data_IF_222900265954
#
_entry.id   IF_222900265954
#
_cell.length_a   1.000
_cell.length_b   1.000
_cell.length_c   1.000
_cell.angle_alpha   90.00
_cell.angle_beta   90.00
_cell.angle_gamma   90.00
#
_symmetry.space_group_name_H-M   'P 1'
#
loop_
_entity.id
_entity.type
_entity.pdbx_description
1 polymer ?
#
# COMPACT_ATOMS: atom_id res chain seq x y z
N UNK A 1 2.49 14.83 -7.39
CA UNK A 1 2.20 14.06 -8.10
C UNK A 1 1.49 14.36 -9.50
N UNK A 2 2.08 13.37 -10.35
CA UNK A 2 1.97 13.48 -12.02
C UNK A 2 1.68 11.84 -12.56
N UNK A 3 0.33 11.52 -12.13
CA UNK A 3 -0.07 10.10 -12.13
C UNK A 3 -0.24 9.85 -13.40
N UNK A 4 -1.26 10.38 -13.67
CA UNK A 4 -2.15 10.14 -15.05
C UNK A 4 -1.48 10.52 -16.05
N UNK A 5 -0.67 12.15 -16.16
CA UNK A 5 -0.11 12.54 -17.07
C UNK A 5 1.30 11.34 -17.45
N UNK A 6 1.81 10.42 -16.91
CA UNK A 6 3.34 10.16 -16.69
C UNK A 6 2.46 8.45 -17.13
N UNK A 7 1.33 7.82 -16.99
CA UNK A 7 1.33 6.75 -17.25
C UNK A 7 -0.57 6.19 -17.87
N UNK A 8 -1.00 7.55 -17.84
CA UNK A 8 -3.01 6.96 -18.45
C UNK A 8 -2.83 7.71 -19.88
N UNK A 9 -2.27 9.31 -19.39
CA UNK A 9 -2.53 10.27 -20.79
C UNK A 9 -2.37 9.71 -21.92
N UNK A 10 -1.41 8.89 -22.17
CA UNK A 10 -1.10 8.48 -23.45
C UNK A 10 -2.17 7.46 -24.20
N UNK A 11 -2.62 7.06 -23.50
CA UNK A 11 -4.05 5.92 -23.52
C UNK A 11 -5.31 6.47 -23.82
N UNK A 12 -5.45 7.53 -23.51
CA UNK A 12 -6.51 8.68 -24.38
C UNK A 12 -6.95 8.25 -25.74
N UNK A 13 -5.64 8.67 -26.60
CA UNK A 13 -6.00 9.16 -27.92
C UNK A 13 -6.37 7.61 -28.60
N UNK A 14 -5.85 6.46 -27.99
CA UNK A 14 -6.18 4.88 -28.49
C UNK A 14 -7.67 4.53 -28.15
N UNK A 15 -8.09 4.82 -26.98
CA UNK A 15 -9.23 4.43 -26.25
C UNK A 15 -10.02 5.23 -27.28
N UNK A 16 -10.24 6.67 -27.47
CA UNK A 16 -11.12 7.43 -28.28
C UNK A 16 -11.41 6.89 -29.97
N UNK A 17 -10.05 6.76 -30.10
CA UNK A 17 -10.31 6.40 -31.59
C UNK A 17 -10.80 4.58 -31.96
N UNK A 18 -10.41 3.73 -31.12
CA UNK A 18 -10.95 2.59 -31.10
C UNK A 18 -12.58 2.57 -30.43
N UNK A 19 -13.03 3.51 -29.40
CA UNK A 19 -14.19 3.65 -29.68
C UNK A 19 -15.06 3.93 -30.88
N UNK A 20 -14.47 5.19 -31.28
CA UNK A 20 -15.29 6.14 -32.67
C UNK A 20 -15.12 4.75 -33.68
N UNK A 21 -14.41 3.95 -34.09
CA UNK A 21 -14.25 3.05 -34.97
C UNK A 21 -15.41 1.95 -34.30
N UNK A 22 -15.33 1.35 -33.17
CA UNK A 22 -16.52 -0.22 -32.84
C UNK A 22 -17.65 0.41 -33.03
N UNK A 23 -18.26 1.85 -32.99
CA UNK A 23 -19.27 2.44 -33.27
C UNK A 23 -19.55 3.01 -34.73
N UNK A 24 -18.79 3.08 -35.55
CA UNK A 24 -18.49 3.18 -36.68
C UNK A 24 -19.14 4.84 -37.34
N UNK A 25 -18.44 5.72 -35.84
CA UNK A 25 -18.66 7.23 -36.43
C UNK A 25 -17.34 7.75 -37.31
N UNK A 26 -17.90 8.79 -37.78
CA UNK A 26 -16.57 9.95 -38.60
C UNK A 26 -16.10 10.42 -37.74
N UNK A 27 -15.21 11.07 -37.47
CA UNK A 27 -14.40 11.72 -37.07
C UNK A 27 -15.10 13.16 -37.14
N UNK A 28 -15.92 13.97 -38.09
CA UNK A 28 -16.73 14.89 -38.12
C UNK A 28 -18.45 14.65 -37.07
N UNK A 29 -18.34 13.60 -36.69
CA UNK A 29 -19.55 13.17 -36.07
C UNK A 29 -19.44 13.70 -34.46
N UNK A 30 -17.67 13.83 -34.19
CA UNK A 30 -17.25 13.77 -32.64
C UNK A 30 -16.92 15.77 -32.56
N UNK A 31 -17.24 16.05 -33.82
CA UNK A 31 -16.96 17.67 -34.05
C UNK A 31 -16.11 18.27 -35.18
N UNK A 32 -15.12 19.03 -35.01
CA UNK A 32 -14.60 19.06 -36.14
C UNK A 32 -13.28 18.24 -36.30
N UNK A 33 -13.50 17.82 -37.40
CA UNK A 33 -12.63 16.40 -38.12
C UNK A 33 -11.53 16.48 -37.71
N UNK A 34 -11.01 17.96 -38.16
CA UNK A 34 -9.28 18.29 -37.89
C UNK A 34 -8.31 17.67 -36.15
N UNK A 35 -9.65 18.66 -35.29
CA UNK A 35 -9.28 18.63 -34.16
C UNK A 35 -9.61 17.10 -33.72
N UNK A 36 -10.82 16.43 -33.77
CA UNK A 36 -10.45 15.00 -33.35
C UNK A 36 -9.60 14.29 -33.83
N UNK A 37 -8.75 14.59 -35.38
CA UNK A 37 -8.07 13.77 -35.70
C UNK A 37 -6.10 14.17 -35.44
N UNK A 38 -6.44 15.33 -34.67
CA UNK A 38 -5.49 15.65 -33.85
C UNK A 38 -5.35 15.17 -32.08
N UNK A 39 -6.75 14.67 -31.41
CA UNK A 39 -6.37 14.33 -30.40
C UNK A 39 -6.41 12.95 -30.51
N UNK A 40 -6.82 12.15 -31.50
CA UNK A 40 -6.53 10.52 -31.72
C UNK A 40 -5.00 10.00 -32.45
N UNK A 41 -4.60 11.39 -32.36
CA UNK A 41 -2.84 11.10 -32.49
C UNK A 41 -2.44 11.77 -31.32
N UNK A 42 -2.82 12.12 -30.27
CA UNK A 42 -2.07 11.95 -29.01
C UNK A 42 -1.28 13.88 -29.25
N UNK A 43 -2.08 14.39 -30.58
CA UNK A 43 -1.47 16.07 -30.30
C UNK A 43 -2.10 16.95 -29.38
N UNK A 44 -3.25 16.95 -29.49
CA UNK A 44 -3.95 17.60 -28.26
C UNK A 44 -4.61 16.73 -27.61
N UNK A 45 -4.86 17.55 -26.54
CA UNK A 45 -5.88 16.76 -25.61
C UNK A 45 -7.40 16.97 -25.86
N UNK A 46 -7.82 15.77 -24.95
CA UNK A 46 -9.44 16.02 -25.48
C UNK A 46 -10.26 16.84 -24.67
N UNK A 47 -11.27 17.51 -25.20
CA UNK A 47 -11.96 18.45 -24.80
C UNK A 47 -13.69 18.07 -24.05
N UNK A 48 -13.82 18.38 -23.45
CA UNK A 48 -15.23 18.40 -22.78
C UNK A 48 -16.65 18.06 -23.91
N UNK A 49 -16.46 19.09 -25.50
CA UNK A 49 -17.22 18.73 -26.49
C UNK A 49 -17.14 17.03 -27.20
N UNK A 50 -15.98 16.82 -27.30
CA UNK A 50 -15.60 15.68 -27.72
C UNK A 50 -16.23 14.59 -26.70
N UNK A 51 -15.84 14.86 -25.28
CA UNK A 51 -16.19 14.05 -24.81
C UNK A 51 -18.09 13.46 -24.82
N UNK A 52 -18.79 15.29 -24.57
CA UNK A 52 -19.96 14.80 -25.09
C UNK A 52 -20.73 14.25 -26.26
N UNK A 53 -20.14 14.47 -27.06
CA UNK A 53 -20.43 13.86 -28.23
C UNK A 53 -20.32 12.28 -28.69
N UNK A 54 -19.21 11.91 -27.93
CA UNK A 54 -19.22 10.33 -27.82
C UNK A 54 -19.63 9.86 -26.60
N UNK A 55 -20.32 10.01 -25.74
CA UNK A 55 -21.15 9.82 -24.46
C UNK A 55 -22.90 10.02 -25.39
N UNK A 56 -22.78 10.73 -25.99
CA UNK A 56 -24.41 10.89 -26.83
C UNK A 56 -24.61 10.05 -27.99
N UNK A 57 -22.93 9.64 -28.38
CA UNK A 57 -23.30 8.75 -29.66
C UNK A 57 -23.30 6.99 -29.47
N UNK A 58 -22.50 7.19 -28.32
CA UNK A 58 -22.13 5.57 -27.91
C UNK A 58 -22.40 5.03 -26.52
N UNK A 59 -23.09 5.79 -25.79
CA UNK A 59 -23.94 5.96 -24.66
C UNK A 59 -22.56 5.12 -23.49
N UNK A 60 -20.97 5.68 -24.04
CA UNK A 60 -20.30 5.47 -22.94
C UNK A 60 -20.21 6.70 -21.71
N UNK A 61 -19.69 6.11 -20.48
CA UNK A 61 -19.53 6.67 -19.48
C UNK A 61 -18.49 8.02 -19.27
N UNK A 62 -18.53 9.15 -19.28
CA UNK A 62 -17.39 10.27 -19.40
C UNK A 62 -16.27 9.74 -18.46
N UNK A 63 -16.49 8.93 -17.18
CA UNK A 63 -15.56 7.84 -16.97
C UNK A 63 -14.55 6.88 -17.59
N UNK A 64 -15.35 6.12 -18.35
CA UNK A 64 -15.08 4.83 -19.27
C UNK A 64 -13.82 5.65 -19.84
N UNK A 65 -14.35 6.58 -20.74
CA UNK A 65 -14.00 7.21 -21.69
C UNK A 65 -12.50 7.58 -21.36
N UNK A 66 -12.48 8.08 -20.43
CA UNK A 66 -11.28 9.06 -19.81
C UNK A 66 -10.18 8.07 -18.91
N UNK A 67 -10.79 7.28 -18.54
CA UNK A 67 -10.07 6.27 -17.22
C UNK A 67 -10.13 4.84 -17.78
N UNK A 68 -10.94 4.18 -18.44
CA UNK A 68 -11.14 3.24 -19.09
C UNK A 68 -11.92 2.16 -17.81
N UNK A 69 -11.10 0.99 -17.23
CA UNK A 69 -11.59 0.56 -16.60
C UNK A 69 -11.35 1.43 -14.69
N UNK A 70 -11.87 1.89 -14.23
CA UNK A 70 -12.15 3.15 -12.95
C UNK A 70 -11.16 2.31 -11.55
N UNK A 71 -11.43 1.09 -11.68
CA UNK A 71 -11.56 0.09 -10.48
C UNK A 71 -9.83 -0.45 -11.11
N UNK A 72 -9.33 -0.89 -12.05
CA UNK A 72 -8.26 -0.93 -12.25
C UNK A 72 -7.06 0.00 -12.20
N UNK A 73 -8.21 1.34 -12.99
CA UNK A 73 -6.73 2.49 -12.52
C UNK A 73 -6.68 2.79 -11.31
N UNK A 74 -7.95 2.79 -10.39
CA UNK A 74 -7.39 3.19 -9.05
C UNK A 74 -6.87 2.16 -8.36
N UNK A 75 -6.85 1.06 -8.40
CA UNK A 75 -5.75 -0.90 -8.43
C UNK A 75 -4.02 -0.12 -8.71
N UNK A 76 -4.01 0.54 -9.96
CA UNK A 76 -2.61 0.40 -10.36
C UNK A 76 -2.33 2.29 -9.90
N UNK A 77 -3.18 2.99 -9.29
CA UNK A 77 -2.59 4.17 -8.84
C UNK A 77 -2.47 4.00 -7.52
N UNK A 78 -3.08 3.01 -6.80
CA UNK A 78 -3.10 2.94 -5.38
C UNK A 78 -1.50 2.08 -5.00
N UNK A 79 -1.19 1.24 -6.45
CA UNK A 79 -0.09 0.32 -5.87
C UNK A 79 1.17 1.27 -6.47
N UNK A 80 0.91 2.33 -7.54
CA UNK A 80 2.31 3.33 -7.73
C UNK A 80 2.42 4.07 -6.23
N UNK A 81 1.36 5.12 -5.54
CA UNK A 81 1.48 5.22 -4.54
C UNK A 81 1.70 4.48 -3.38
N UNK A 82 1.52 3.44 -2.96
CA UNK A 82 1.78 2.66 -2.13
C UNK A 82 3.59 2.33 -1.98
N UNK A 83 4.30 1.85 -3.39
CA UNK A 83 5.64 1.80 -4.10
C UNK A 83 6.47 2.37 -3.17
N UNK A 84 5.75 3.93 -3.12
CA UNK A 84 6.56 4.81 -2.03
C UNK A 84 7.26 4.37 -1.33
N UNK A 85 6.70 3.45 -0.15
CA UNK A 85 7.51 2.80 1.24
C UNK A 85 8.76 2.07 0.32
N UNK A 86 8.96 1.39 -0.47
CA UNK A 86 10.11 1.53 -0.77
C UNK A 86 11.56 2.07 -0.95
N UNK A 87 11.21 3.16 -0.92
CA UNK A 87 12.47 4.56 -0.95
C UNK A 87 12.45 5.21 0.18
N UNK A 88 13.84 5.31 1.01
CA UNK A 88 13.48 6.42 1.91
C UNK A 88 12.76 7.41 1.97
N UNK A 89 12.46 7.73 2.87
CA UNK A 89 11.55 8.72 4.08
C UNK A 89 12.37 10.04 3.21
N UNK A 90 10.64 10.50 2.24
CA UNK A 90 11.59 11.52 1.23
C UNK A 90 11.48 13.07 1.95
N UNK A 91 11.09 12.94 2.73
CA UNK A 91 11.11 14.47 3.71
C UNK A 91 12.38 14.83 4.75
N UNK A 92 12.96 13.71 4.46
CA UNK A 92 14.60 13.59 5.37
C UNK A 92 15.95 13.78 4.24
N UNK A 93 15.43 13.05 3.23
CA UNK A 93 16.61 13.07 2.33
C UNK A 93 16.61 14.45 1.34
N UNK A 94 18.21 14.42 1.18
CA UNK A 94 18.28 15.31 0.23
C UNK A 94 17.44 15.29 -1.27
N UNK A 95 17.19 16.23 -2.07
CA UNK A 95 16.44 15.92 -2.94
C UNK A 95 16.98 15.53 -3.99
N UNK A 96 18.27 15.70 -4.05
CA UNK A 96 19.55 15.25 -4.93
C UNK A 96 19.57 13.31 -4.95
N UNK A 97 18.94 12.63 -4.19
CA UNK A 97 18.57 11.57 -3.99
C UNK A 97 17.42 10.92 -4.59
N UNK A 98 16.84 11.89 -4.71
CA UNK A 98 15.13 11.62 -5.42
C UNK A 98 14.80 12.79 -5.71
N UNK A 99 15.29 12.75 -7.66
CA UNK A 99 14.89 14.32 -8.37
C UNK A 99 13.05 13.85 -8.79
N UNK A 100 12.65 12.66 -8.45
CA UNK A 100 11.00 12.92 -8.46
C UNK A 100 10.81 13.05 -7.42
N UNK A 101 10.94 13.43 -6.36
CA UNK A 101 10.31 14.20 -4.85
C UNK A 101 9.60 15.06 -5.34
N UNK A 102 8.29 15.43 -4.42
CA UNK A 102 7.68 16.69 -4.89
C UNK A 102 6.90 16.61 -3.26
N UNK A 103 6.02 17.52 -2.96
CA UNK A 103 5.31 17.83 -1.68
C UNK A 103 4.47 16.93 -1.41
N UNK A 104 3.21 16.81 -2.88
CA UNK A 104 2.32 15.91 -2.68
C UNK A 104 2.98 14.64 -2.45
N UNK A 105 4.05 13.85 -3.03
CA UNK A 105 4.45 12.65 -2.91
C UNK A 105 5.05 12.39 -1.56
N UNK A 106 5.68 13.19 -0.90
CA UNK A 106 5.97 13.49 0.44
C UNK A 106 4.72 13.12 1.03
N UNK A 107 3.30 13.61 0.81
CA UNK A 107 2.58 13.36 1.75
C UNK A 107 1.84 11.94 1.82
N UNK A 108 1.68 11.57 0.32
CA UNK A 108 1.12 10.17 -0.25
C UNK A 108 2.25 9.54 0.90
N UNK A 109 3.74 9.26 0.83
CA UNK A 109 4.43 8.59 0.94
C UNK A 109 4.34 8.29 2.51
N UNK A 110 3.78 9.45 3.28
CA UNK A 110 3.60 9.23 4.61
C UNK A 110 2.26 8.67 4.99
N UNK A 111 1.15 8.87 4.36
CA UNK A 111 0.63 8.16 4.38
C UNK A 111 0.30 6.44 4.32
N UNK A 112 1.65 6.23 3.28
CA UNK A 112 1.53 4.88 2.81
C UNK A 112 1.99 3.98 4.14
N UNK A 113 3.51 4.54 4.26
CA UNK A 113 4.03 4.31 5.58
C UNK A 113 3.39 3.79 7.03
N UNK A 114 2.44 5.72 7.79
CA UNK A 114 1.39 4.98 8.52
C UNK A 114 0.69 4.04 7.97
N UNK A 115 0.28 3.26 6.93
CA UNK A 115 -0.47 2.38 6.86
C UNK A 115 0.46 0.78 6.85
N UNK A 116 1.69 0.60 6.01
CA UNK A 116 2.27 -0.21 6.06
C UNK A 116 3.21 -0.70 7.79
N UNK A 117 2.80 0.27 9.25
CA UNK A 117 2.71 -0.66 9.67
C UNK A 117 2.18 -1.41 10.89
N UNK A 118 1.11 -1.67 9.77
CA UNK A 118 0.24 -2.78 10.18
C UNK A 118 1.01 -4.10 10.00
N UNK A 119 2.42 -4.35 9.32
CA UNK A 119 2.81 -4.77 8.79
C UNK A 119 4.18 -5.42 9.55
N UNK A 120 4.26 -5.98 10.58
CA UNK A 120 5.59 -6.14 11.44
C UNK A 120 6.61 -6.82 10.66
N UNK A 121 6.62 -7.68 9.59
CA UNK A 121 7.62 -8.05 8.79
C UNK A 121 8.34 -6.40 8.22
N UNK A 122 7.57 -5.42 7.72
CA UNK A 122 8.13 -4.65 7.17
C UNK A 122 8.94 -3.57 8.38
N UNK A 123 8.18 -3.23 9.05
CA UNK A 123 8.69 -2.82 10.65
C UNK A 123 10.19 -2.58 10.65
N UNK A 124 10.36 -4.13 11.06
CA UNK A 124 11.66 -4.56 11.24
C UNK A 124 12.47 -4.08 10.13
N UNK A 125 12.26 -4.68 9.11
CA UNK A 125 13.07 -4.67 7.91
C UNK A 125 13.24 -3.33 7.37
N UNK A 126 12.17 -2.29 7.52
CA UNK A 126 12.77 -0.93 7.10
C UNK A 126 13.27 -0.31 8.15
N UNK A 127 13.15 -0.80 9.33
CA UNK A 127 13.99 -0.01 10.33
C UNK A 127 15.96 -0.54 10.14
N UNK A 128 16.08 -1.84 9.46
CA UNK A 128 17.36 -2.14 8.94
C UNK A 128 17.83 -1.65 7.50
N UNK A 129 16.61 -1.34 6.69
CA UNK A 129 17.03 -0.57 5.61
C UNK A 129 17.17 1.02 5.97
N UNK A 130 16.30 1.95 7.32
CA UNK A 130 16.77 3.18 7.28
C UNK A 130 18.40 3.05 8.36
N UNK A 131 18.66 2.10 8.41
CA UNK A 131 20.38 1.90 9.13
C UNK A 131 21.17 1.33 8.42
N UNK A 132 20.99 1.13 6.75
CA UNK A 132 21.93 1.00 6.18
C UNK A 132 22.36 1.80 5.11
N UNK A 133 23.16 1.60 3.89
CA UNK A 133 23.52 2.57 2.78
C UNK A 133 22.23 2.39 1.93
N UNK A 134 21.25 1.50 1.21
CA UNK A 134 20.46 1.15 0.64
C UNK A 134 20.05 2.17 0.26
N UNK A 135 19.50 2.27 -0.86
CA UNK A 135 18.73 4.17 -1.50
C UNK A 135 17.01 3.26 -1.40
N UNK A 136 16.76 2.10 -1.80
CA UNK A 136 15.20 1.28 -2.21
C UNK A 136 15.46 -0.06 -1.39
N UNK A 137 14.32 -0.39 -0.95
CA UNK A 137 14.37 -1.58 -0.29
C UNK A 137 13.97 -2.90 -1.70
N UNK A 138 14.96 -3.97 -1.00
CA UNK A 138 14.25 -4.87 -2.31
C UNK A 138 13.13 -5.47 -2.43
N UNK A 139 12.38 -6.42 -3.25
CA UNK A 139 11.29 -6.69 -2.84
C UNK A 139 11.81 -8.14 -3.93
N UNK A 140 10.74 -9.22 -3.19
CA UNK A 140 10.12 -10.54 -3.76
C UNK A 140 8.91 -11.07 -3.00
N UNK A 141 8.23 -11.69 -4.18
CA UNK A 141 6.88 -12.37 -3.46
C UNK A 141 6.94 -13.80 -2.77
N UNK A 142 7.00 -13.51 -1.56
CA UNK A 142 7.68 -15.59 -0.75
C UNK A 142 6.94 -16.66 -1.52
N UNK A 143 5.78 -16.61 -2.45
CA UNK A 143 5.31 -17.32 -3.20
C UNK A 143 6.08 -17.85 -3.97
N UNK A 144 7.10 -17.05 -4.68
CA UNK A 144 7.98 -17.44 -5.86
C UNK A 144 9.12 -17.78 -5.11
N UNK A 145 9.68 -18.32 -3.96
CA UNK A 145 10.91 -18.79 -3.30
C UNK A 145 10.62 -19.86 -3.25
N UNK A 146 10.56 -20.20 -4.44
CA UNK A 146 10.28 -22.26 -4.83
C UNK A 146 11.69 -22.27 -5.50
N UNK A 147 12.08 -23.71 -4.96
CA UNK A 147 12.60 -24.28 -5.95
C UNK A 147 12.55 -25.24 -6.75
N UNK A 148 13.00 -25.02 -8.12
CA UNK A 148 12.31 -25.87 -9.07
C UNK A 148 13.79 -26.38 -9.58
N UNK A 149 13.32 -27.87 -9.62
CA UNK A 149 14.63 -28.35 -10.16
C UNK A 149 14.34 -28.90 -11.65
N UNK A 150 15.37 -28.35 -12.37
CA UNK A 150 15.14 -29.38 -14.19
C UNK A 150 16.68 -29.97 -14.61
N UNK A 151 16.72 -31.04 -14.59
CA UNK A 151 17.16 -32.03 -15.08
C UNK A 151 18.55 -32.26 -13.00
N UNK A 152 19.36 -31.70 -13.93
CA UNK A 152 20.29 -31.77 -12.68
C UNK A 152 20.63 -30.56 -11.55
N UNK A 153 20.00 -29.72 -12.40
CA UNK A 153 20.50 -28.22 -11.99
C UNK A 153 19.23 -27.71 -11.36
N UNK A 154 19.23 -26.88 -9.77
CA UNK A 154 17.94 -26.29 -8.93
C UNK A 154 17.66 -24.95 -9.58
N UNK A 155 17.16 -24.37 -9.85
CA UNK A 155 16.43 -22.79 -9.86
C UNK A 155 15.20 -22.46 -8.98
N UNK A 156 16.07 -21.36 -7.91
CA UNK A 156 14.78 -20.39 -7.75
C UNK A 156 14.35 -19.45 -8.12
N UNK A 157 12.83 -19.06 -8.64
CA UNK A 157 12.20 -18.34 -9.53
C UNK A 157 12.73 -17.14 -8.77
N UNK A 158 12.55 -16.73 -7.95
CA UNK A 158 12.80 -15.75 -7.18
C UNK A 158 14.02 -15.07 -6.72
N UNK A 159 14.58 -16.37 -6.94
CA UNK A 159 16.30 -15.67 -6.62
C UNK A 159 17.42 -15.81 -7.97
N UNK A 160 17.41 -16.71 -8.82
CA UNK A 160 17.96 -17.27 -9.56
C UNK A 160 18.49 -16.59 -11.22
N UNK A 161 17.06 -15.54 -11.32
CA UNK A 161 17.35 -14.91 -12.69
C UNK A 161 17.99 -13.30 -12.08
N UNK A 162 17.71 -12.81 -11.03
CA UNK A 162 18.25 -11.79 -10.31
C UNK A 162 19.91 -11.40 -10.81
N UNK A 163 20.24 -10.03 -10.95
CA UNK A 163 21.52 -9.42 -11.06
C UNK A 163 21.98 -9.53 -9.78
N UNK A 164 21.35 -8.99 -8.37
CA UNK A 164 22.16 -8.91 -7.44
C UNK A 164 21.16 -9.82 -6.34
N UNK A 165 22.25 -10.46 -6.02
CA UNK A 165 21.89 -11.39 -4.29
C UNK A 165 20.58 -10.30 -3.16
N UNK A 166 20.12 -10.77 -3.07
CA UNK A 166 18.51 -10.41 -1.86
C UNK A 166 19.55 -10.15 -0.65
N UNK A 167 19.07 -8.89 -0.18
CA UNK A 167 19.46 -8.79 1.34
C UNK A 167 17.85 -9.19 2.19
N UNK A 168 18.36 -10.15 2.94
CA UNK A 168 17.52 -10.79 3.93
C UNK A 168 16.88 -9.80 4.98
N UNK A 169 17.67 -8.89 5.18
CA UNK A 169 17.50 -8.15 6.72
C UNK A 169 16.84 -7.19 5.71
N UNK A 170 16.39 -6.34 4.99
CA UNK A 170 16.20 -5.28 4.11
C UNK A 170 14.71 -5.34 3.24
N UNK A 171 14.65 -6.37 2.49
CA UNK A 171 13.59 -7.56 1.49
C UNK A 171 12.18 -7.33 2.30
N UNK A 172 11.39 -6.97 1.62
CA UNK A 172 10.08 -7.46 1.57
C UNK A 172 9.32 -7.89 0.89
N UNK A 173 7.85 -8.70 1.17
CA UNK A 173 7.18 -9.27 -0.05
C UNK A 173 5.85 -8.22 0.37
N UNK A 174 6.26 -7.03 -1.07
CA UNK A 174 5.63 -6.11 -1.21
C UNK A 174 4.09 -6.49 -1.90
N UNK A 175 4.03 -7.48 -2.83
CA UNK A 175 3.23 -8.21 -3.39
C UNK A 175 1.61 -8.16 -2.75
N UNK A 176 2.50 -9.83 -1.51
CA UNK A 176 1.32 -9.30 -0.86
C UNK A 176 0.98 -8.62 0.75
N UNK A 177 1.82 -7.59 0.81
CA UNK A 177 1.43 -6.57 1.15
C UNK A 177 0.09 -5.46 0.55
N UNK A 178 0.42 -5.45 -0.67
CA UNK A 178 -0.45 -4.58 -1.53
C UNK A 178 -1.77 -5.14 -1.68
N UNK A 179 -1.77 -6.67 -1.67
CA UNK A 179 -2.95 -7.37 -2.17
C UNK A 179 -3.75 -7.41 -0.75
N UNK A 180 -3.11 -7.64 0.55
CA UNK A 180 -3.83 -7.45 1.35
C UNK A 180 -4.58 -6.04 1.64
N UNK A 181 -3.44 -5.15 1.48
CA UNK A 181 -4.63 -3.70 1.57
C UNK A 181 -5.43 -3.54 0.88
N UNK A 182 -5.22 -3.98 -0.13
CA UNK A 182 -6.12 -3.40 -1.46
C UNK A 182 -7.49 -4.70 -1.64
N UNK A 183 -7.38 -5.70 -1.02
CA UNK A 183 -8.97 -6.41 -0.61
C UNK A 183 -9.12 -5.83 0.31
N UNK A 184 -8.24 -4.94 1.41
CA UNK A 184 -9.55 -4.03 2.53
C UNK A 184 -9.54 -2.63 1.92
N UNK A 185 -8.72 -2.00 1.28
CA UNK A 185 -9.43 -0.30 0.86
C UNK A 185 -10.17 -0.05 -0.70
N UNK A 186 -9.88 -1.58 -1.36
CA UNK A 186 -10.44 -1.13 -2.55
C UNK A 186 -11.65 -0.56 -3.42
N UNK A 187 -12.57 -1.11 -2.72
CA UNK A 187 -14.23 -0.58 -2.71
C UNK A 187 -14.23 1.02 -2.16
N UNK A 188 -13.66 1.21 -1.31
CA UNK A 188 -13.85 2.26 -0.34
C UNK A 188 -12.60 3.20 -1.11
N UNK A 189 -11.80 3.05 -2.10
CA UNK A 189 -10.77 4.15 -2.61
C UNK A 189 -11.70 4.20 -3.93
N UNK A 190 -12.30 3.33 -4.86
CA UNK A 190 -13.05 3.41 -5.90
C UNK A 190 -14.29 4.55 -5.83
N UNK A 191 -15.06 4.01 -4.43
CA UNK A 191 -16.16 4.70 -4.45
C UNK A 191 -16.24 6.12 -3.83
N UNK A 192 -15.01 6.38 -3.49
CA UNK A 192 -14.16 7.74 -2.79
C UNK A 192 -13.84 8.57 -4.54
N UNK A 193 -13.23 7.83 -4.74
CA UNK A 193 -12.39 8.24 -6.50
C UNK A 193 -13.71 9.09 -7.58
N UNK A 194 -14.34 8.19 -7.05
CA UNK A 194 -15.83 8.20 -8.12
C UNK A 194 -16.75 9.77 -7.67
N UNK A 195 -16.43 9.66 -6.57
CA UNK A 195 -17.29 10.91 -5.85
C UNK A 195 -16.89 11.96 -5.56
N UNK A 196 -15.29 12.14 -5.48
CA UNK A 196 -14.70 13.68 -5.43
C UNK A 196 -13.28 13.85 -6.15
N UNK A 197 -12.88 12.74 -6.97
CA UNK A 197 -12.45 12.59 -8.33
C UNK A 197 -13.55 12.99 -9.85
N UNK A 198 -14.05 12.28 -9.94
CA UNK A 198 -15.03 12.19 -11.01
C UNK A 198 -16.27 13.00 -10.86
N UNK A 199 -17.10 13.05 -9.59
CA UNK A 199 -17.50 14.03 -9.57
C UNK A 199 -17.62 15.02 -9.85
N UNK A 200 -16.30 15.93 -9.58
CA UNK A 200 -15.90 17.45 -9.79
C UNK A 200 -15.85 17.23 -11.40
N UNK A 201 -15.18 16.37 -11.56
CA UNK A 201 -14.54 16.59 -12.67
C UNK A 201 -15.41 16.44 -14.16
N UNK A 202 -16.78 15.66 -14.19
CA UNK A 202 -17.64 15.88 -14.95
C UNK A 202 -18.93 16.25 -14.83
N UNK A 203 -18.47 17.32 -13.97
CA UNK A 203 -19.67 18.06 -12.99
C UNK A 203 -20.56 18.55 -14.45
N UNK A 204 -21.79 18.33 -14.47
CA UNK A 204 -22.89 18.63 -15.67
C UNK A 204 -23.26 19.87 -15.81
N UNK A 205 -23.40 20.65 -16.56
CA UNK A 205 -24.14 21.95 -16.82
C UNK A 205 -25.47 21.88 -17.32
N UNK A 206 -26.30 22.66 -17.30
CA UNK A 206 -27.71 22.62 -17.48
C UNK A 206 -28.00 22.13 -18.48
N UNK A 207 -26.89 21.95 -19.66
CA UNK A 207 -27.18 21.23 -21.16
C UNK A 207 -26.20 19.72 -21.07
N UNK A 208 -26.34 19.30 -20.25
CA UNK A 208 -25.11 18.02 -19.87
C UNK A 208 -24.07 17.92 -20.19
N UNK A 209 -23.53 18.90 -20.45
CA UNK A 209 -22.33 19.39 -21.20
C UNK A 209 -21.14 19.15 -19.61
N UNK A 210 -20.12 18.28 -19.46
CA UNK A 210 -18.96 18.50 -18.49
C UNK A 210 -18.25 19.46 -18.45
N UNK A 211 -18.77 20.66 -17.86
CA UNK A 211 -18.48 22.04 -17.89
C UNK A 211 -17.02 22.28 -17.17
N UNK A 212 -16.61 21.54 -16.18
CA UNK A 212 -15.13 21.34 -15.64
C UNK A 212 -14.08 20.72 -16.06
N UNK A 213 -14.53 19.90 -16.88
CA UNK A 213 -13.50 18.66 -17.42
C UNK A 213 -12.68 19.57 -18.27
N UNK A 214 -11.28 19.58 -17.84
CA UNK A 214 -9.81 19.50 -18.22
C UNK A 214 -9.19 18.44 -18.05
N UNK A 215 -8.30 18.08 -18.98
CA UNK A 215 -7.55 16.77 -19.10
C UNK A 215 -6.24 17.40 -17.83
N UNK A 216 -5.81 18.50 -17.83
CA UNK A 216 -4.55 18.69 -17.24
C UNK A 216 -5.06 19.27 -15.40
N UNK A 217 -6.25 19.06 -15.34
CA UNK A 217 -6.71 19.02 -13.90
C UNK A 217 -7.08 17.75 -13.22
N UNK A 218 -6.76 16.75 -13.79
CA UNK A 218 -6.86 14.79 -13.72
C UNK A 218 -6.16 15.07 -12.24
N UNK A 219 -4.44 15.23 -12.55
CA UNK A 219 -3.68 15.25 -11.28
C UNK A 219 -4.07 15.98 -10.88
N UNK A 220 -3.55 17.64 -10.54
CA UNK A 220 -3.89 18.05 -9.45
C UNK A 220 -5.38 17.41 -8.27
N UNK A 221 -6.54 17.17 -9.11
CA UNK A 221 -7.78 16.31 -8.50
C UNK A 221 -7.56 15.43 -7.85
N UNK A 222 -6.58 14.42 -8.16
CA UNK A 222 -5.60 12.97 -7.37
C UNK A 222 -5.29 13.40 -6.17
N UNK A 223 -4.27 14.51 -6.60
CA UNK A 223 -3.13 14.92 -5.49
C UNK A 223 -4.40 15.49 -4.19
N UNK A 224 -5.38 16.11 -4.44
CA UNK A 224 -6.32 17.00 -3.99
C UNK A 224 -7.15 15.78 -2.68
N UNK A 225 -7.45 15.17 -3.72
CA UNK A 225 -8.32 14.19 -3.30
C UNK A 225 -7.60 12.96 -2.08
N UNK A 226 -6.31 12.63 -2.64
CA UNK A 226 -5.69 12.03 -1.79
C UNK A 226 -4.98 12.73 -0.41
N UNK A 227 -5.02 13.68 -0.18
CA UNK A 227 -4.79 14.68 0.83
C UNK A 227 -6.27 14.76 1.71
N UNK A 228 -6.97 15.48 1.22
CA UNK A 228 -9.03 15.25 2.01
C UNK A 228 -9.54 14.50 1.92
N UNK A 229 -8.94 13.08 1.48
CA UNK A 229 -10.07 11.85 1.86
C UNK A 229 -9.05 10.89 2.08
N UNK A 230 -8.08 10.43 1.16
CA UNK A 230 -7.50 8.90 1.26
C UNK A 230 -6.77 9.36 3.08
N UNK A 231 -5.63 10.48 2.97
CA UNK A 231 -5.19 10.78 4.10
C UNK A 231 -5.82 10.74 5.47
N UNK A 232 -6.58 11.74 5.49
CA UNK A 232 -6.95 12.28 6.94
C UNK A 232 -8.91 11.65 7.15
N UNK A 233 -9.22 10.19 6.37
CA UNK A 233 -10.69 9.95 6.34
C UNK A 233 -10.14 7.95 6.01
N UNK A 234 -9.96 7.88 4.97
CA UNK A 234 -10.02 6.33 4.33
C UNK A 234 -8.85 5.39 5.50
N UNK A 235 -7.75 6.21 5.45
CA UNK A 235 -6.56 5.37 5.67
C UNK A 235 -6.35 5.48 7.42
N UNK A 236 -6.64 6.43 7.99
CA UNK A 236 -6.58 6.34 9.36
C UNK A 236 -8.08 5.30 9.98
N UNK A 237 -9.11 5.40 9.12
CA UNK A 237 -10.35 4.76 9.41
C UNK A 237 -10.08 3.21 9.09
N UNK A 238 -9.17 2.69 8.47
CA UNK A 238 -8.60 1.38 8.04
C UNK A 238 -7.76 1.41 9.41
N UNK A 239 -6.89 1.86 9.72
CA UNK A 239 -5.98 1.86 11.00
C UNK A 239 -6.67 1.62 11.85
N UNK A 240 -7.51 2.10 12.08
CA UNK A 240 -8.31 1.95 13.94
C UNK A 240 -9.08 0.86 13.71
N UNK A 241 -9.63 0.55 12.68
CA UNK A 241 -10.22 -1.07 12.34
C UNK A 241 -9.25 -2.09 12.67
N UNK A 242 -7.88 -1.74 11.76
CA UNK A 242 -6.71 -2.81 12.49
C UNK A 242 -6.21 -2.80 13.52
N UNK A 243 -6.05 -2.03 14.59
CA UNK A 243 -5.55 -2.21 15.74
C UNK A 243 -6.71 -2.80 16.90
N UNK A 244 -7.59 -2.56 16.39
CA UNK A 244 -8.49 -3.91 17.33
C UNK A 244 -8.54 -4.78 17.07
N UNK A 245 -8.28 -5.61 15.35
CA UNK A 245 -7.99 -7.00 14.99
C UNK A 245 -6.29 -7.42 15.92
N UNK A 246 -6.28 -8.37 16.35
CA UNK A 246 -5.31 -9.27 16.73
C UNK A 246 -4.24 -9.13 15.99
N UNK A 247 -4.61 -9.78 14.60
CA UNK A 247 -3.37 -10.07 13.70
C UNK A 247 -2.66 -8.85 13.16
N UNK A 248 -3.43 -7.91 13.07
CA UNK A 248 -3.02 -6.99 12.63
C UNK A 248 -2.11 -5.61 13.62
N UNK A 249 -2.61 -6.06 14.83
CA UNK A 249 -2.32 -5.17 15.92
C UNK A 249 -0.74 -5.26 16.36
N UNK A 250 0.01 -6.49 16.09
CA UNK A 250 0.77 -6.74 15.91
C UNK A 250 2.20 -6.07 15.18
N UNK A 251 1.89 -5.62 14.16
CA UNK A 251 2.27 -4.84 13.32
C UNK A 251 2.87 -3.41 14.07
N UNK A 252 2.08 -3.15 14.61
CA UNK A 252 2.03 -1.80 15.38
C UNK A 252 2.69 -1.74 16.79
N UNK A 253 2.50 -2.93 17.17
CA UNK A 253 3.14 -3.34 18.79
C UNK A 253 4.46 -3.47 18.14
N UNK A 254 5.29 -4.10 17.32
CA UNK A 254 6.33 -3.68 16.64
C UNK A 254 7.36 -2.78 16.33
N UNK A 255 6.53 -1.93 15.51
CA UNK A 255 6.77 -0.41 15.52
C UNK A 255 7.49 0.00 17.01
N UNK A 256 5.96 0.25 17.67
CA UNK A 256 6.47 0.83 18.91
C UNK A 256 7.43 0.40 19.66
N UNK A 257 7.88 -0.89 19.69
CA UNK A 257 8.96 -2.12 20.32
C UNK A 257 10.11 -1.54 19.46
N UNK A 258 10.31 -1.11 18.29
CA UNK A 258 11.40 -0.14 17.23
C UNK A 258 11.91 1.00 17.86
N UNK A 259 11.04 1.43 17.87
CA UNK A 259 10.54 3.46 18.06
C UNK A 259 11.13 3.22 19.31
N UNK A 260 10.32 2.57 20.89
CA UNK A 260 11.35 2.96 22.34
C UNK A 260 12.33 2.18 22.49
N UNK A 261 12.30 1.28 21.91
CA UNK A 261 13.56 -0.04 22.38
C UNK A 261 14.84 0.10 22.44
N UNK A 262 14.73 0.19 20.66
CA UNK A 262 15.73 -0.06 20.21
C UNK A 262 16.83 1.15 19.84
N UNK A 263 17.94 1.04 20.72
CA UNK A 263 18.75 2.23 20.94
C UNK A 263 20.21 2.04 20.24
N UNK A 264 20.84 2.43 19.15
CA UNK A 264 22.03 2.06 18.48
C UNK A 264 23.16 2.19 19.20
N UNK A 265 23.08 2.71 20.36
CA UNK A 265 24.94 2.88 21.30
C UNK A 265 23.59 2.77 22.81
N UNK A 266 23.50 1.49 23.33
CA UNK A 266 23.41 1.42 24.32
C UNK A 266 24.97 1.13 24.95
N UNK A 267 25.21 1.50 25.77
CA UNK A 267 26.25 1.60 26.61
C UNK A 267 26.73 0.50 27.16
N UNK A 268 27.93 -0.43 27.04
CA UNK A 268 28.01 -1.65 27.30
C UNK A 268 27.40 -1.89 28.89
N UNK A 269 26.55 -2.69 29.19
CA UNK A 269 26.30 -2.88 30.24
C UNK A 269 27.17 -3.09 31.42
N UNK A 270 27.62 -2.15 32.31
CA UNK A 270 28.38 -3.04 33.20
C UNK A 270 27.93 -3.77 34.64
N UNK A 271 26.96 -4.72 34.22
CA UNK A 271 26.32 -5.20 35.26
C UNK A 271 26.34 -6.77 34.70
N UNK A 272 26.92 -7.62 35.00
CA UNK A 272 27.43 -8.75 35.05
C UNK A 272 26.21 -9.71 34.92
N UNK A 273 24.89 -8.99 35.87
CA UNK A 273 23.41 -9.52 36.02
C UNK A 273 22.67 -8.58 36.29
N UNK A 274 21.23 -8.86 35.66
CA UNK A 274 20.27 -8.16 35.77
C UNK A 274 19.38 -8.77 36.91
N UNK A 275 19.56 -7.84 37.67
CA UNK A 275 18.61 -8.03 39.19
C UNK A 275 17.14 -8.35 39.07
N UNK A 276 16.80 -9.48 38.70
CA UNK A 276 15.53 -10.60 39.03
C UNK A 276 14.75 -10.02 39.93
N UNK A 277 14.54 -8.86 40.44
CA UNK A 277 13.31 -8.99 41.76
C UNK A 277 12.51 -10.26 41.94
N UNK A 278 12.34 -11.13 41.87
CA UNK A 278 11.35 -12.50 41.91
C UNK A 278 10.21 -11.94 42.91
N UNK A 279 9.80 -11.03 43.24
CA UNK A 279 9.05 -11.02 44.45
C UNK A 279 8.51 -11.91 44.58
N UNK A 280 9.01 -13.03 45.45
CA UNK A 280 8.32 -14.26 46.17
C UNK A 280 7.53 -13.94 47.26
N UNK A 281 6.32 -13.51 46.55
CA UNK A 281 5.27 -13.63 47.54
C UNK A 281 5.05 -15.01 47.88
N UNK A 282 5.72 -15.70 48.93
CA UNK A 282 5.77 -16.91 48.99
C UNK A 282 4.25 -17.82 49.47
N UNK A 283 4.18 -18.04 47.86
CA UNK A 283 3.44 -19.31 48.18
C UNK A 283 3.98 -20.44 49.30
N UNK A 284 3.37 -21.04 49.60
CA UNK A 284 4.24 -21.83 50.41
C UNK A 284 4.21 -23.25 50.37
N UNK A 285 5.67 -23.67 49.32
CA UNK A 285 6.06 -24.97 49.31
C UNK A 285 5.91 -25.38 50.31
N UNK A 286 5.22 -26.62 50.43
CA UNK A 286 4.95 -27.17 51.69
C UNK A 286 6.79 -28.17 51.19
N UNK A 287 7.61 -28.32 51.65
CA UNK A 287 8.57 -29.52 51.34
C UNK A 287 8.78 -30.43 52.45
N UNK A 288 7.34 -31.50 52.32
CA UNK A 288 7.56 -32.60 53.19
C UNK A 288 9.06 -33.11 53.25
N UNK A 289 10.34 -32.89 54.30
CA UNK A 289 11.83 -33.81 53.87
C UNK A 289 10.88 -35.51 54.48
N UNK A 290 10.92 -36.18 53.45
CA UNK A 290 11.01 -37.38 54.08
C UNK A 290 12.43 -38.11 54.70
N UNK A 291 12.32 -37.60 56.09
CA UNK A 291 13.66 -38.66 57.08
C UNK A 291 12.72 -39.22 57.78
N UNK A 292 12.96 -40.42 57.80
CA UNK A 292 12.59 -41.66 58.74
C UNK A 292 11.29 -41.67 59.70
N UNK A 293 10.22 -42.51 58.75
CA UNK A 293 9.21 -43.15 60.30
C UNK A 293 8.16 -42.26 60.98
N UNK A 294 7.17 -41.84 59.97
CA UNK A 294 5.79 -41.97 60.32
C UNK A 294 4.89 -42.27 59.54
N UNK A 295 4.23 -43.63 59.51
CA UNK A 295 3.29 -43.91 59.03
C UNK A 295 1.94 -43.31 58.38
N UNK A 296 2.31 -42.68 57.16
CA UNK A 296 1.19 -42.02 56.40
C UNK A 296 -0.11 -42.86 56.71
N UNK A 297 -1.01 -41.82 57.48
CA UNK A 297 -2.84 -42.41 56.94
C UNK A 297 -3.16 -42.31 55.59
N UNK A 298 -3.19 -43.28 54.72
CA UNK A 298 -3.77 -43.51 53.99
C UNK A 298 -5.02 -42.79 53.57
N UNK A 299 -6.33 -42.75 54.53
CA UNK A 299 -7.46 -42.16 54.65
C UNK A 299 -7.28 -40.60 54.07
N UNK A 300 -6.28 -39.90 54.36
CA UNK A 300 -6.30 -38.59 54.38
C UNK A 300 -5.86 -37.94 53.09
N UNK A 301 -4.77 -39.26 52.15
CA UNK A 301 -4.62 -39.04 51.02
C UNK A 301 -5.72 -38.86 49.72
N UNK A 302 -6.68 -39.80 49.89
CA UNK A 302 -7.60 -40.00 49.22
C UNK A 302 -8.56 -38.91 48.98
N UNK A 303 -9.54 -37.93 49.95
CA UNK A 303 -10.07 -36.85 49.90
C UNK A 303 -9.39 -35.35 49.08
N UNK A 304 -8.00 -35.45 48.31
CA UNK A 304 -7.58 -34.58 47.92
C UNK A 304 -7.15 -34.80 46.04
N UNK A 305 -7.67 -35.96 46.13
CA UNK A 305 -7.75 -36.52 44.72
C UNK A 305 -8.64 -36.34 43.60
N UNK A 306 -9.88 -35.83 44.66
CA UNK A 306 -11.44 -36.14 44.01
C UNK A 306 -11.64 -34.48 44.00
N UNK A 307 -10.72 -33.38 44.01
CA UNK A 307 -11.47 -32.26 43.91
C UNK A 307 -10.69 -31.70 42.49
#
# INVERSE_FOLDING_TARGET
>A
MKFFDENYSQEIPTRIKCLRKKYNLKQSDLGNAGQVSQVEKGKRQVTASILLYLNTQTDSDYKEIIFGDIAKFVENMFYHCFSSILFRDLETVDKRMYSFSDDDLISIQSSCLRLSKTFANFNIQRKNFLASDETEMDTFHKKDDIDITVGEKSYNLARSFRTSTINELTVIDFEEMFDILWLMLGDNLIKSFEVNVCGILFELDGNGIPSTFRQENIDPLINKWWYDNVSTEIIPNLIKKLKENPLFNIGFLVDDILERMYKENIPKSYLTSVPLVISKKARSTLSIKSNGSQKIDKSKFAQILSL
#
